data_IF_997257359796
#
_entry.id   IF_997257359796
#
_cell.length_a   1.000
_cell.length_b   1.000
_cell.length_c   1.000
_cell.angle_alpha   90.00
_cell.angle_beta   90.00
_cell.angle_gamma   90.00
#
_symmetry.space_group_name_H-M   'P 1'
#
loop_
_entity.id
_entity.type
_entity.pdbx_description
1 polymer ?
#
# COMPACT_ATOMS: atom_id res chain seq x y z
N UNK A 1 24.18 26.44 -2.35
CA UNK A 1 23.18 27.63 -2.93
C UNK A 1 21.80 27.34 -2.73
N UNK A 2 21.22 27.89 -2.26
CA UNK A 2 19.85 27.56 -2.30
C UNK A 2 19.11 28.78 -2.56
N UNK A 3 18.01 28.75 -3.77
CA UNK A 3 17.68 30.32 -4.68
C UNK A 3 16.46 30.36 -3.43
N UNK A 4 16.28 31.61 -3.05
CA UNK A 4 14.82 31.64 -1.76
C UNK A 4 14.53 32.73 -2.81
N UNK A 5 13.36 32.64 -3.39
CA UNK A 5 11.93 33.89 -3.68
C UNK A 5 11.49 34.26 -2.74
N UNK A 6 11.02 35.61 -2.68
CA UNK A 6 9.73 36.12 -1.93
C UNK A 6 8.97 36.58 -2.55
N UNK A 7 7.46 36.27 -2.92
CA UNK A 7 6.48 37.05 -3.62
C UNK A 7 5.90 37.98 -2.77
N UNK A 8 5.10 39.05 -3.20
CA UNK A 8 4.39 39.79 -2.53
C UNK A 8 2.80 39.55 -3.05
N UNK A 9 2.24 39.00 -1.84
CA UNK A 9 0.52 38.83 -2.57
C UNK A 9 -0.43 39.81 -2.15
N UNK A 10 0.64 41.32 -1.85
CA UNK A 10 -0.71 42.33 -2.30
C UNK A 10 0.57 43.36 -2.34
N UNK A 11 -0.26 45.17 -2.43
CA UNK A 11 0.96 46.23 -2.42
C UNK A 11 1.50 46.06 -1.25
N UNK A 12 2.92 46.49 -1.28
CA UNK A 12 3.71 46.23 -0.91
C UNK A 12 5.09 47.43 -0.60
N UNK A 13 5.60 47.93 0.65
CA UNK A 13 6.92 48.88 0.10
C UNK A 13 7.46 48.16 0.65
N UNK A 14 8.64 47.90 -0.23
CA UNK A 14 9.92 46.70 -0.23
C UNK A 14 11.29 47.67 0.17
N UNK A 15 12.43 47.64 1.14
CA UNK A 15 13.20 48.66 1.37
C UNK A 15 14.84 47.22 0.99
N UNK A 16 15.78 47.46 0.12
CA UNK A 16 16.86 46.87 0.28
C UNK A 16 17.91 47.16 0.65
N UNK A 17 18.26 46.39 1.90
CA UNK A 17 19.44 46.74 2.45
C UNK A 17 20.87 45.59 2.44
N UNK A 18 21.65 46.10 1.70
CA UNK A 18 22.79 45.54 1.55
C UNK A 18 22.95 44.81 3.10
N UNK A 19 23.72 43.76 2.90
CA UNK A 19 24.25 42.56 4.21
C UNK A 19 25.28 43.69 4.74
N UNK A 20 26.00 44.07 3.81
CA UNK A 20 27.45 45.03 4.84
C UNK A 20 26.88 45.75 5.50
N UNK A 21 26.08 46.83 4.96
CA UNK A 21 25.37 48.12 5.63
C UNK A 21 24.40 47.30 6.92
N UNK A 22 23.83 46.75 6.94
CA UNK A 22 22.90 46.20 7.71
C UNK A 22 23.59 45.67 8.90
N UNK A 23 24.69 44.62 8.32
CA UNK A 23 26.05 44.56 9.62
C UNK A 23 26.64 45.45 10.19
N UNK A 24 27.25 46.47 9.37
CA UNK A 24 27.68 47.66 10.49
C UNK A 24 26.70 48.50 10.77
N UNK A 25 25.32 48.53 10.72
CA UNK A 25 24.46 48.71 11.47
C UNK A 25 24.58 47.90 13.00
N UNK A 26 24.11 46.59 13.15
CA UNK A 26 24.00 45.90 14.17
C UNK A 26 25.25 45.68 14.65
N UNK A 27 26.35 45.97 14.04
CA UNK A 27 27.89 46.22 15.06
C UNK A 27 27.96 47.22 15.62
N UNK A 28 27.26 48.59 15.30
CA UNK A 28 27.07 49.94 15.89
C UNK A 28 26.04 50.17 16.75
N UNK A 29 24.99 49.09 16.94
CA UNK A 29 23.69 48.87 17.96
C UNK A 29 24.31 48.80 19.10
N UNK A 30 23.27 49.38 20.24
CA UNK A 30 23.56 48.60 21.52
C UNK A 30 24.07 47.38 22.36
N UNK A 31 24.76 46.87 22.80
CA UNK A 31 25.23 45.32 23.28
C UNK A 31 23.13 44.40 23.28
N UNK A 32 22.23 45.37 23.81
CA UNK A 32 21.28 44.43 24.08
C UNK A 32 20.20 44.34 22.70
N UNK A 33 20.79 45.10 21.59
CA UNK A 33 19.87 44.98 20.69
C UNK A 33 20.73 43.66 19.29
N UNK A 34 22.21 43.37 20.03
CA UNK A 34 23.18 43.04 19.56
C UNK A 34 22.57 41.36 19.86
N UNK A 35 22.35 41.34 21.42
CA UNK A 35 21.88 40.26 21.77
C UNK A 35 20.43 39.47 21.25
N UNK A 36 20.09 40.36 20.96
CA UNK A 36 18.18 40.28 20.93
C UNK A 36 18.43 39.32 19.19
N UNK A 37 19.08 40.13 18.08
CA UNK A 37 19.48 39.71 17.07
C UNK A 37 19.98 37.98 17.07
N UNK A 38 21.33 38.40 17.87
CA UNK A 38 22.23 36.93 17.90
C UNK A 38 20.99 36.34 18.24
N UNK A 39 20.38 36.12 19.02
CA UNK A 39 18.96 35.12 19.57
C UNK A 39 18.51 34.51 18.56
N UNK A 40 17.68 35.80 18.00
CA UNK A 40 17.09 35.16 16.55
C UNK A 40 17.50 34.31 15.62
N UNK A 41 19.15 35.36 15.51
CA UNK A 41 19.76 34.02 14.36
C UNK A 41 20.07 32.80 14.76
N UNK A 42 20.41 32.39 16.06
CA UNK A 42 20.27 30.92 17.13
C UNK A 42 19.07 30.63 17.16
N UNK A 43 18.00 31.23 17.17
CA UNK A 43 16.76 30.25 17.27
C UNK A 43 16.32 29.80 15.84
N UNK A 44 16.65 31.02 14.83
CA UNK A 44 16.54 30.38 13.40
C UNK A 44 17.30 29.44 13.02
N UNK A 45 18.39 29.11 13.44
CA UNK A 45 19.72 27.80 12.82
C UNK A 45 19.04 26.74 13.44
N UNK A 46 18.33 26.64 14.76
CA UNK A 46 17.65 25.37 15.74
C UNK A 46 16.81 25.02 14.76
N UNK A 47 15.58 25.83 14.28
CA UNK A 47 14.14 25.97 13.49
C UNK A 47 14.56 25.18 12.14
N UNK A 48 15.58 25.68 11.55
CA UNK A 48 16.28 24.76 10.27
C UNK A 48 17.05 23.75 10.79
N UNK A 49 17.68 23.55 11.52
CA UNK A 49 18.23 22.03 11.84
C UNK A 49 17.06 21.27 12.54
N UNK A 50 16.29 21.65 12.83
CA UNK A 50 15.02 20.60 13.33
C UNK A 50 14.11 21.03 11.71
N UNK A 51 14.09 21.53 11.04
CA UNK A 51 13.06 21.51 9.50
C UNK A 51 14.05 20.53 8.89
N UNK A 52 15.36 20.11 8.85
CA UNK A 52 16.56 19.59 8.39
C UNK A 52 15.95 17.84 8.64
N UNK A 53 15.86 17.77 9.74
CA UNK A 53 16.20 16.37 10.89
C UNK A 53 14.84 16.02 10.68
N UNK A 54 13.83 16.72 10.17
CA UNK A 54 11.96 16.29 10.27
C UNK A 54 11.99 15.65 8.85
N UNK A 55 12.98 16.49 7.66
CA UNK A 55 12.99 16.20 6.45
C UNK A 55 13.80 14.96 6.38
N UNK A 56 14.94 14.40 7.13
CA UNK A 56 15.82 13.41 7.27
C UNK A 56 14.74 12.13 8.07
N UNK A 57 14.22 12.05 8.95
CA UNK A 57 13.45 10.91 9.50
C UNK A 57 12.21 10.89 8.77
N UNK A 58 11.79 11.46 7.75
CA UNK A 58 11.01 10.86 6.38
C UNK A 58 11.60 9.88 5.63
N UNK A 59 11.30 8.96 6.04
CA UNK A 59 11.49 7.56 4.99
C UNK A 59 10.71 8.08 4.12
N UNK A 60 11.48 7.98 2.62
CA UNK A 60 11.73 8.24 1.25
C UNK A 60 10.21 7.43 0.91
N UNK A 61 9.64 6.67 1.19
CA UNK A 61 8.75 5.49 0.81
C UNK A 61 7.65 6.10 0.55
N UNK A 62 7.31 5.74 -0.54
CA UNK A 62 5.55 5.77 -0.66
C UNK A 62 4.84 5.58 0.40
N UNK A 63 4.84 4.67 1.52
CA UNK A 63 3.93 4.45 2.35
C UNK A 63 4.31 3.74 3.35
N UNK A 64 5.36 4.14 4.50
CA UNK A 64 6.28 3.41 5.75
C UNK A 64 5.30 2.26 6.38
N UNK A 65 5.56 1.50 6.52
CA UNK A 65 4.49 0.10 7.47
C UNK A 65 3.90 1.00 8.21
N UNK A 66 4.49 1.50 9.47
CA UNK A 66 3.73 2.35 10.63
C UNK A 66 3.19 3.63 10.08
N UNK A 67 2.77 4.13 8.79
CA UNK A 67 2.29 4.84 8.32
C UNK A 67 0.65 4.66 7.55
N UNK A 68 0.90 3.11 7.18
CA UNK A 68 -0.41 2.74 6.50
C UNK A 68 -1.83 2.74 7.09
N UNK A 69 -1.97 2.06 8.43
CA UNK A 69 -2.91 2.25 9.90
C UNK A 69 -3.46 3.63 9.43
N UNK A 70 -2.63 4.61 9.77
CA UNK A 70 -3.19 5.73 9.79
C UNK A 70 -3.61 6.65 8.30
N UNK A 71 -2.92 6.19 7.10
CA UNK A 71 -3.40 7.10 6.33
C UNK A 71 -4.18 6.78 5.32
N UNK A 72 -4.58 4.70 5.43
CA UNK A 72 -6.11 4.36 5.42
C UNK A 72 -7.33 4.66 6.23
N UNK A 73 -7.39 4.57 7.62
CA UNK A 73 -7.77 4.88 8.46
C UNK A 73 -8.85 6.25 8.06
N UNK A 74 -7.58 7.33 7.83
CA UNK A 74 -7.83 8.74 7.22
C UNK A 74 -8.46 8.80 6.28
N UNK A 75 -8.20 7.98 5.26
CA UNK A 75 -9.21 8.46 4.22
C UNK A 75 -10.71 7.67 4.51
N UNK A 76 -10.59 6.16 4.90
CA UNK A 76 -12.00 6.12 5.19
C UNK A 76 -12.91 7.25 6.11
N UNK A 77 -11.88 8.02 6.93
CA UNK A 77 -12.78 8.79 8.26
C UNK A 77 -13.00 9.63 7.13
N UNK A 78 -12.49 10.39 6.30
CA UNK A 78 -12.80 11.15 5.52
C UNK A 78 -13.93 11.38 4.04
N UNK A 79 -13.67 9.84 3.79
CA UNK A 79 -14.50 9.65 2.94
C UNK A 79 -15.80 9.26 3.62
N UNK A 80 -16.40 8.28 5.04
CA UNK A 80 -17.35 8.50 5.75
C UNK A 80 -17.81 10.05 6.47
N UNK A 81 -17.33 10.76 6.25
CA UNK A 81 -17.73 11.88 7.12
C UNK A 81 -18.10 13.06 5.89
N UNK A 82 -17.28 13.56 5.09
CA UNK A 82 -17.12 14.14 3.95
C UNK A 82 -17.08 13.90 2.41
N UNK A 83 -17.48 12.28 2.35
CA UNK A 83 -17.81 11.96 1.18
C UNK A 83 -19.41 12.06 0.75
N UNK A 84 -19.66 11.82 -0.23
CA UNK A 84 -21.07 12.11 -1.47
C UNK A 84 -21.48 10.52 -1.66
N UNK A 85 -22.16 9.76 -1.46
CA UNK A 85 -22.57 8.57 -2.11
C UNK A 85 -23.33 8.90 -3.07
N UNK A 86 -22.52 8.19 -4.28
CA UNK A 86 -23.34 8.06 -5.82
C UNK A 86 -24.63 8.23 -6.09
N UNK A 87 -25.65 8.47 -7.08
CA UNK A 87 -26.97 8.42 -7.07
C UNK A 87 -27.21 7.11 -7.64
N UNK A 88 -26.49 6.41 -8.74
CA UNK A 88 -26.42 5.53 -9.16
C UNK A 88 -25.50 4.19 -8.25
N UNK A 89 -24.62 4.17 -7.53
CA UNK A 89 -24.32 3.06 -6.87
C UNK A 89 -24.32 3.81 -5.18
N UNK A 90 -24.53 3.45 -4.42
CA UNK A 90 -24.67 3.74 -2.98
C UNK A 90 -23.11 3.21 -2.36
N UNK A 91 -22.48 2.51 -2.92
CA UNK A 91 -21.53 1.90 -2.56
C UNK A 91 -19.78 2.66 -3.32
N UNK A 92 -20.19 3.43 -4.14
CA UNK A 92 -19.11 4.57 -4.71
C UNK A 92 -19.61 5.79 -3.81
N UNK A 93 -18.48 6.28 -3.57
CA UNK A 93 -18.23 7.54 -2.48
C UNK A 93 -17.62 8.24 -3.33
N UNK A 94 -17.64 9.61 -3.40
CA UNK A 94 -17.16 10.56 -4.08
C UNK A 94 -16.60 11.59 -2.72
N UNK A 95 -15.67 11.76 -2.78
CA UNK A 95 -14.61 12.93 -2.01
C UNK A 95 -13.69 13.92 -2.92
N UNK A 96 -14.17 14.97 -2.39
CA UNK A 96 -13.26 16.50 -2.92
C UNK A 96 -11.83 16.38 -2.36
N UNK A 97 -11.07 16.89 -2.86
CA UNK A 97 -9.28 16.48 -3.03
C UNK A 97 -9.25 17.56 -1.83
N UNK A 98 -9.64 19.09 -2.02
CA UNK A 98 -9.48 19.96 -0.99
C UNK A 98 -9.97 19.49 0.31
N UNK A 99 -11.07 19.40 0.70
CA UNK A 99 -10.94 18.28 1.44
C UNK A 99 -10.10 17.82 2.35
N UNK A 100 -9.94 16.35 1.23
CA UNK A 100 -8.67 15.22 1.94
C UNK A 100 -7.69 15.86 2.27
N UNK A 101 -7.08 17.08 1.34
CA UNK A 101 -5.90 18.02 1.62
C UNK A 101 -5.83 18.74 3.20
N UNK A 102 -6.84 19.24 3.41
CA UNK A 102 -7.11 20.21 4.52
C UNK A 102 -7.06 18.75 5.90
N UNK A 103 -8.00 18.07 5.73
CA UNK A 103 -7.98 16.66 6.69
C UNK A 103 -6.55 16.08 6.97
N UNK A 104 -6.04 16.06 5.94
CA UNK A 104 -4.48 15.13 5.81
C UNK A 104 -3.22 15.66 6.51
N UNK A 105 -3.34 17.87 6.17
CA UNK A 105 -2.28 18.15 6.05
C UNK A 105 -2.45 18.79 7.49
N UNK A 106 -3.50 19.46 7.78
CA UNK A 106 -4.03 20.42 9.07
C UNK A 106 -4.51 19.56 10.49
N UNK A 107 -5.62 18.65 9.74
CA UNK A 107 -5.93 18.09 11.22
C UNK A 107 -5.02 16.98 11.55
N UNK A 108 -5.08 16.30 10.51
CA UNK A 108 -3.76 14.71 11.04
C UNK A 108 -2.48 14.87 10.97
N UNK A 109 -1.56 16.18 10.49
CA UNK A 109 -0.53 16.70 10.46
C UNK A 109 0.46 15.35 9.56
N UNK A 110 -0.51 15.02 8.15
CA UNK A 110 0.18 13.83 7.95
C UNK A 110 0.84 14.86 6.53
N UNK A 111 1.54 13.65 5.71
CA UNK A 111 2.30 13.74 4.37
C UNK A 111 0.95 13.76 3.18
N UNK A 112 0.75 15.38 2.71
CA UNK A 112 -0.27 15.05 1.57
C UNK A 112 0.51 13.85 -0.06
N UNK A 113 2.06 13.80 0.15
CA UNK A 113 2.50 13.22 -0.90
C UNK A 113 1.90 11.98 -0.66
N UNK A 114 2.35 10.98 0.97
CA UNK A 114 1.72 9.81 1.20
C UNK A 114 0.30 9.40 0.90
N UNK A 115 -0.49 10.64 1.03
CA UNK A 115 -1.80 10.08 0.85
C UNK A 115 -2.09 10.15 -0.74
N UNK A 116 -1.69 11.14 -1.21
CA UNK A 116 -1.89 10.84 -2.33
C UNK A 116 -1.45 9.48 -3.02
N UNK A 117 0.08 8.86 -2.97
CA UNK A 117 0.81 7.97 -3.08
C UNK A 117 -0.37 6.53 -2.62
N UNK A 118 -1.22 6.66 -1.43
CA UNK A 118 -1.87 5.58 -1.20
C UNK A 118 -3.46 5.77 -2.15
N UNK A 119 -3.79 6.90 -2.69
CA UNK A 119 -4.79 7.59 -3.46
C UNK A 119 -4.70 6.70 -5.07
N UNK A 120 -3.60 7.16 -5.48
CA UNK A 120 -3.02 6.30 -6.66
C UNK A 120 -2.58 4.59 -6.34
N UNK A 121 -2.10 4.50 -5.23
CA UNK A 121 -2.15 2.60 -5.29
C UNK A 121 -3.86 2.12 -5.34
N UNK A 122 -4.85 2.64 -4.47
CA UNK A 122 -5.85 2.52 -4.57
C UNK A 122 -6.59 2.62 -6.12
N UNK A 123 -6.43 3.40 -6.96
CA UNK A 123 -6.15 3.49 -8.73
C UNK A 123 -6.11 2.16 -9.24
N UNK A 124 -4.60 2.19 -9.10
CA UNK A 124 -3.81 1.05 -9.06
C UNK A 124 -4.70 -0.22 -9.33
N UNK A 125 -4.88 -0.90 -8.41
CA UNK A 125 -5.82 -2.08 -7.53
C UNK A 125 -7.19 -1.81 -8.05
N UNK A 126 -8.05 -0.99 -9.13
CA UNK A 126 -9.25 -0.67 -9.57
C UNK A 126 -10.41 -0.39 -8.29
N UNK A 127 -9.76 0.00 -7.16
CA UNK A 127 -10.70 0.49 -6.13
C UNK A 127 -10.81 2.13 -6.31
N UNK A 128 -10.37 2.62 -6.54
CA UNK A 128 -10.28 4.39 -6.94
C UNK A 128 -10.38 4.68 -8.12
N UNK A 129 -10.97 5.76 -8.62
CA UNK A 129 -10.92 6.60 -9.74
C UNK A 129 -10.54 8.24 -9.60
N UNK A 130 -9.41 8.93 -9.80
CA UNK A 130 -9.13 10.38 -9.74
C UNK A 130 -9.57 11.17 -10.81
N UNK A 131 -10.55 12.44 -10.39
CA UNK A 131 -10.91 12.99 -11.49
C UNK A 131 -9.87 14.16 -11.69
N UNK A 132 -8.98 14.38 -12.87
CA UNK A 132 -8.51 15.70 -13.06
C UNK A 132 -9.34 16.39 -13.94
N UNK A 133 -9.05 18.09 -13.10
CA UNK A 133 -9.84 19.37 -14.42
C UNK A 133 -8.57 20.21 -14.58
N UNK A 134 -8.56 20.72 -15.78
CA UNK A 134 -7.46 21.70 -16.41
C UNK A 134 -8.03 22.95 -15.36
N UNK A 135 -6.95 23.26 -14.66
CA UNK A 135 -6.93 25.42 -14.24
C UNK A 135 -6.85 26.28 -15.11
N UNK A 136 -7.13 27.17 -14.20
CA UNK A 136 -6.75 28.54 -15.77
C UNK A 136 -5.69 28.59 -16.00
N UNK A 137 -4.18 28.20 -15.64
CA UNK A 137 -3.08 27.97 -16.33
C UNK A 137 -2.68 26.38 -17.06
N UNK A 138 -3.99 25.70 -17.70
CA UNK A 138 -3.99 24.36 -18.41
C UNK A 138 -3.44 23.40 -17.71
N UNK A 139 -2.99 23.19 -16.41
CA UNK A 139 -2.49 22.55 -15.38
C UNK A 139 -3.25 21.70 -14.68
N UNK A 140 -3.31 20.17 -14.96
CA UNK A 140 -3.76 19.02 -14.39
C UNK A 140 -3.94 19.52 -13.42
N UNK A 141 -4.71 19.20 -12.17
CA UNK A 141 -5.20 19.29 -10.78
C UNK A 141 -6.16 18.59 -10.41
N UNK A 142 -5.97 17.97 -9.17
CA UNK A 142 -7.30 16.57 -8.50
C UNK A 142 -7.76 17.45 -7.96
N UNK A 143 -8.82 16.88 -8.71
CA UNK A 143 -10.56 18.07 -8.16
C UNK A 143 -11.52 17.15 -7.17
N UNK A 144 -11.17 15.83 -7.31
CA UNK A 144 -11.95 15.19 -7.01
C UNK A 144 -11.70 13.59 -7.31
N UNK A 145 -11.93 12.59 -6.33
CA UNK A 145 -11.68 11.17 -5.85
C UNK A 145 -13.23 10.44 -5.79
N UNK A 146 -12.97 9.25 -6.21
CA UNK A 146 -14.26 8.41 -6.62
C UNK A 146 -13.62 7.23 -5.76
N UNK A 147 -14.33 6.89 -4.61
CA UNK A 147 -14.01 5.48 -3.97
C UNK A 147 -14.85 4.18 -4.37
N UNK A 148 -14.54 3.13 -4.64
CA UNK A 148 -15.33 2.18 -5.10
C UNK A 148 -15.83 1.50 -3.95
N UNK A 149 -15.33 1.39 -2.71
CA UNK A 149 -15.52 0.49 -1.49
C UNK A 149 -15.02 0.88 -0.37
N UNK A 150 -15.82 1.95 0.24
CA UNK A 150 -14.94 2.53 1.43
C UNK A 150 -14.57 1.49 2.55
N UNK A 151 -15.55 0.75 2.26
CA UNK A 151 -15.48 -0.90 3.87
C UNK A 151 -14.18 -1.40 3.73
N UNK A 152 -14.09 -1.41 2.53
CA UNK A 152 -12.74 -2.41 2.33
C UNK A 152 -11.57 -1.41 2.65
N UNK A 153 -11.54 -0.26 2.56
CA UNK A 153 -10.19 0.28 3.28
C UNK A 153 -10.29 0.35 4.64
N UNK A 154 -11.57 0.65 5.47
CA UNK A 154 -11.64 0.42 6.42
C UNK A 154 -11.10 -0.67 7.36
N UNK A 155 -11.46 -1.69 6.80
CA UNK A 155 -11.66 -3.18 7.19
C UNK A 155 -10.17 -3.24 6.74
N UNK A 156 -9.54 -2.92 5.58
CA UNK A 156 -7.79 -3.16 5.52
C UNK A 156 -7.15 -2.05 6.91
N UNK A 157 -7.51 -1.13 7.33
CA UNK A 157 -6.75 -0.74 7.88
C UNK A 157 -7.00 -0.83 9.54
N UNK A 158 -7.87 -1.27 9.83
CA UNK A 158 -8.45 -2.27 11.05
C UNK A 158 -7.68 -3.49 11.16
N UNK A 159 -7.53 -4.29 9.83
CA UNK A 159 -6.59 -5.62 9.61
C UNK A 159 -5.56 -5.29 9.98
N UNK A 160 -4.61 -3.76 9.59
CA UNK A 160 -3.38 -4.01 9.11
C UNK A 160 -3.17 -3.64 11.02
N UNK A 161 -3.71 -2.63 11.67
CA UNK A 161 -3.41 -2.10 12.55
C UNK A 161 -3.33 -3.33 13.59
N UNK A 162 -3.81 -4.19 13.61
CA UNK A 162 -3.96 -5.25 14.29
C UNK A 162 -3.15 -6.10 14.72
N UNK A 163 -2.72 -6.62 13.09
CA UNK A 163 -1.83 -7.50 13.04
C UNK A 163 -0.70 -6.41 12.94
N UNK A 164 -0.09 -5.39 12.95
CA UNK A 164 1.14 -5.08 13.14
C UNK A 164 1.51 -4.13 14.68
N UNK A 165 0.63 -4.05 15.06
CA UNK A 165 0.46 -3.46 16.89
C UNK A 165 0.56 -5.14 17.94
N UNK A 166 -0.44 -6.49 17.73
CA UNK A 166 -0.36 -6.75 18.56
C UNK A 166 0.51 -8.19 18.55
N UNK A 167 1.36 -8.49 19.11
CA UNK A 167 3.07 -9.33 19.79
C UNK A 167 2.19 -10.56 18.98
N UNK A 168 3.45 -11.19 18.19
CA UNK A 168 2.96 -12.35 17.54
C UNK A 168 1.90 -12.57 16.63
N UNK A 169 1.57 -11.89 16.20
CA UNK A 169 1.39 -11.69 14.96
C UNK A 169 0.87 -10.49 13.38
N UNK A 170 2.48 -10.46 13.85
CA UNK A 170 3.03 -9.65 12.29
C UNK A 170 2.90 -10.62 11.41
N UNK A 171 3.43 -12.29 11.50
CA UNK A 171 3.54 -12.57 10.20
C UNK A 171 2.56 -12.64 9.20
N UNK A 172 1.20 -12.50 9.49
CA UNK A 172 -0.06 -12.63 8.60
C UNK A 172 0.27 -11.17 7.61
N UNK A 173 0.88 -9.98 8.20
CA UNK A 173 0.83 -8.97 6.83
C UNK A 173 2.45 -8.87 6.38
N UNK A 174 3.25 -9.75 6.82
CA UNK A 174 4.42 -10.19 5.87
C UNK A 174 3.80 -10.95 4.61
N UNK A 175 3.85 -10.30 3.88
CA UNK A 175 3.30 -11.12 2.30
C UNK A 175 4.29 -12.14 1.53
N UNK A 176 4.09 -12.99 1.27
CA UNK A 176 4.73 -14.21 0.82
C UNK A 176 3.85 -14.44 -0.06
N UNK A 177 4.92 -14.27 -1.52
CA UNK A 177 4.44 -14.71 -2.97
C UNK A 177 4.05 -16.26 -3.03
N UNK A 178 4.35 -16.84 -2.66
CA UNK A 178 3.75 -18.43 -2.59
C UNK A 178 2.33 -18.56 -2.01
N UNK A 179 2.61 -17.69 -0.76
CA UNK A 179 1.13 -17.79 0.18
C UNK A 179 -0.54 -16.74 -0.72
N UNK A 180 0.37 -15.82 -1.40
CA UNK A 180 -0.58 -15.48 -2.07
C UNK A 180 -1.44 -16.36 -3.60
N UNK A 181 0.02 -17.02 -4.16
CA UNK A 181 -0.15 -17.44 -5.07
C UNK A 181 -1.39 -19.01 -5.22
N UNK A 182 -0.97 -19.89 -3.56
CA UNK A 182 -1.69 -21.00 -2.81
C UNK A 182 -3.11 -20.02 -2.85
N UNK A 183 -3.34 -19.07 -2.07
CA UNK A 183 -4.65 -18.83 -1.47
C UNK A 183 -5.55 -18.15 -2.95
N UNK A 184 -5.12 -17.26 -4.09
CA UNK A 184 -5.42 -17.09 -5.45
C UNK A 184 -6.19 -18.51 -5.99
N UNK A 185 -4.87 -19.25 -6.11
CA UNK A 185 -5.24 -20.58 -6.39
C UNK A 185 -6.90 -21.50 -5.53
N UNK A 186 -6.73 -21.39 -4.37
CA UNK A 186 -7.63 -21.93 -3.81
C UNK A 186 -9.41 -20.70 -3.84
N UNK A 187 -9.28 -19.89 -4.08
CA UNK A 187 -10.13 -19.03 -4.24
C UNK A 187 -10.75 -19.09 -5.29
N UNK A 188 -9.91 -19.46 -6.58
CA UNK A 188 -10.54 -19.39 -7.93
C UNK A 188 -10.98 -20.57 -7.96
N UNK A 189 -10.50 -21.85 -7.85
CA UNK A 189 -10.67 -23.52 -7.60
C UNK A 189 -12.57 -23.62 -7.42
N UNK A 190 -12.81 -22.55 -6.37
CA UNK A 190 -13.60 -22.58 -5.75
C UNK A 190 -15.43 -21.65 -6.09
N UNK A 191 -15.00 -20.83 -7.45
CA UNK A 191 -15.62 -19.60 -8.29
C UNK A 191 -16.86 -20.90 -7.80
N UNK A 192 -17.57 -21.66 -8.39
CA UNK A 192 -18.81 -22.12 -8.57
C UNK A 192 -18.61 -23.38 -8.01
N UNK A 193 -18.36 -23.35 -6.86
CA UNK A 193 -18.75 -24.41 -6.04
C UNK A 193 -19.83 -23.65 -4.91
N UNK A 194 -20.93 -24.97 -4.33
CA UNK A 194 -21.96 -24.78 -3.03
C UNK A 194 -21.21 -24.68 -1.77
N UNK A 195 -21.53 -23.49 -1.07
CA UNK A 195 -21.47 -23.12 0.27
C UNK A 195 -22.13 -23.78 0.94
N UNK A 196 -21.83 -24.30 2.06
CA UNK A 196 -22.49 -24.66 3.50
C UNK A 196 -22.50 -24.10 4.39
N UNK A 197 -23.81 -23.70 5.22
CA UNK A 197 -24.84 -22.86 5.92
C UNK A 197 -23.69 -22.16 6.71
N UNK A 198 -22.46 -22.48 6.82
CA UNK A 198 -21.65 -21.47 8.17
C UNK A 198 -20.65 -20.49 6.44
N UNK A 199 -20.98 -21.13 5.42
CA UNK A 199 -19.78 -20.08 4.34
C UNK A 199 -18.62 -21.12 3.74
N UNK A 200 -18.56 -22.60 4.69
CA UNK A 200 -17.48 -23.04 4.45
C UNK A 200 -17.81 -24.02 3.31
N UNK A 201 -17.02 -24.03 2.18
CA UNK A 201 -16.57 -24.63 0.58
C UNK A 201 -16.07 -26.29 1.15
N UNK A 202 -16.50 -27.59 0.91
CA UNK A 202 -15.78 -28.77 1.44
C UNK A 202 -15.76 -29.30 -0.35
N UNK A 203 -14.57 -29.69 -0.85
CA UNK A 203 -14.07 -30.11 -2.06
C UNK A 203 -12.92 -31.18 -1.62
N UNK A 204 -13.12 -32.20 -2.46
CA UNK A 204 -12.14 -33.65 -2.80
C UNK A 204 -10.92 -32.73 -3.02
N UNK A 205 -9.69 -33.57 -2.46
CA UNK A 205 -8.20 -33.02 -2.36
C UNK A 205 -7.74 -33.26 -3.89
N UNK A 206 -8.03 -34.27 -3.84
CA UNK A 206 -7.12 -35.11 -5.47
C UNK A 206 -7.89 -33.85 -6.88
N UNK A 207 -8.95 -33.83 -6.68
CA UNK A 207 -9.64 -32.64 -7.69
C UNK A 207 -8.95 -31.26 -7.52
N UNK A 208 -9.03 -30.38 -6.43
CA UNK A 208 -8.07 -29.79 -5.84
C UNK A 208 -6.82 -29.30 -6.98
N UNK A 209 -6.02 -30.46 -6.39
CA UNK A 209 -4.40 -30.68 -7.11
C UNK A 209 -4.85 -30.58 -8.36
N UNK A 210 -5.59 -31.72 -8.86
CA UNK A 210 -5.52 -31.33 -10.48
C UNK A 210 -5.73 -30.14 -11.09
N UNK A 211 -7.30 -29.26 -10.72
CA UNK A 211 -7.62 -28.17 -11.25
C UNK A 211 -6.76 -27.40 -10.51
N UNK A 212 -6.09 -26.80 -9.72
CA UNK A 212 -4.47 -26.18 -9.46
C UNK A 212 -3.40 -26.51 -10.63
N UNK A 213 -3.16 -27.39 -10.55
CA UNK A 213 -2.19 -27.71 -11.70
C UNK A 213 -2.79 -27.63 -13.07
N UNK A 214 -3.81 -27.74 -13.34
CA UNK A 214 -4.29 -27.13 -14.80
C UNK A 214 -4.44 -25.91 -14.83
N UNK A 215 -4.75 -25.06 -14.12
CA UNK A 215 -4.96 -23.41 -13.90
C UNK A 215 -3.98 -22.90 -14.39
N UNK A 216 -3.07 -23.04 -12.51
CA UNK A 216 -2.34 -22.07 -12.23
C UNK A 216 -0.78 -22.80 -12.32
N UNK A 217 -0.66 -24.18 -12.99
CA UNK A 217 0.41 -24.57 -13.39
C UNK A 217 1.10 -24.93 -11.89
N UNK A 218 0.38 -24.77 -10.31
CA UNK A 218 1.35 -24.84 -9.34
C UNK A 218 0.89 -26.45 -8.97
N UNK A 219 1.83 -26.69 -8.48
CA UNK A 219 1.80 -27.93 -7.47
C UNK A 219 1.68 -28.14 -6.05
N UNK A 220 0.64 -27.90 -5.67
CA UNK A 220 0.11 -27.98 -4.22
C UNK A 220 0.33 -28.54 -3.39
N UNK A 221 1.66 -28.02 -2.72
CA UNK A 221 2.14 -29.06 -1.13
C UNK A 221 1.51 -28.83 0.38
N UNK A 222 1.62 -29.95 0.87
CA UNK A 222 1.62 -29.77 2.55
C UNK A 222 1.76 -28.51 3.10
N UNK A 223 3.37 -27.90 2.69
CA UNK A 223 4.18 -26.48 3.15
C UNK A 223 3.43 -25.76 3.01
N UNK A 224 2.53 -25.69 1.22
CA UNK A 224 1.78 -24.63 1.14
C UNK A 224 0.67 -23.81 1.75
N UNK A 225 0.29 -25.36 2.12
CA UNK A 225 -1.38 -25.29 3.12
C UNK A 225 -0.35 -24.69 4.94
N UNK A 226 0.66 -25.58 5.09
CA UNK A 226 1.13 -25.07 6.30
C UNK A 226 1.33 -23.51 6.55
N UNK A 227 2.11 -23.21 5.07
CA UNK A 227 2.25 -21.60 5.59
C UNK A 227 1.49 -20.85 5.51
N UNK A 228 -0.38 -21.05 4.90
CA UNK A 228 -1.25 -20.62 4.93
C UNK A 228 -1.91 -20.58 6.14
N UNK A 229 -1.63 -21.47 7.09
CA UNK A 229 -2.41 -21.72 8.38
C UNK A 229 -1.01 -20.70 9.23
N UNK A 230 0.35 -20.87 9.12
CA UNK A 230 0.86 -19.99 9.99
C UNK A 230 0.33 -18.26 9.69
N UNK A 231 -0.06 -17.77 8.77
CA UNK A 231 -0.78 -16.69 8.28
C UNK A 231 -1.98 -16.42 8.93
N UNK A 232 -2.99 -17.74 9.46
CA UNK A 232 -4.56 -17.42 9.77
C UNK A 232 -5.30 -18.12 8.92
N UNK A 233 -4.87 -18.50 7.97
CA UNK A 233 -5.84 -18.94 6.86
C UNK A 233 -6.23 -20.68 7.14
N UNK A 234 -6.95 -20.92 7.48
CA UNK A 234 -7.26 -22.57 7.99
C UNK A 234 -7.90 -23.30 7.23
N UNK A 235 -7.28 -24.31 6.77
CA UNK A 235 -7.89 -25.46 5.89
C UNK A 235 -8.14 -26.84 6.77
N UNK A 236 -9.50 -27.28 6.92
CA UNK A 236 -9.50 -28.13 7.61
C UNK A 236 -9.67 -29.55 6.66
N UNK A 237 -9.07 -30.26 7.06
CA UNK A 237 -8.67 -32.03 6.09
C UNK A 237 -9.61 -33.07 6.73
N UNK A 238 -10.42 -33.61 6.21
CA UNK A 238 -11.37 -34.09 6.76
C UNK A 238 -11.33 -35.85 5.69
N UNK A 239 -10.63 -37.28 6.38
CA UNK A 239 -10.98 -38.15 5.85
C UNK A 239 -12.55 -38.45 5.63
N UNK A 240 -13.00 -39.26 4.62
CA UNK A 240 -14.22 -39.67 4.48
C UNK A 240 -14.02 -41.03 4.66
N UNK A 241 -15.38 -41.56 5.14
CA UNK A 241 -15.18 -43.05 5.60
C UNK A 241 -15.57 -44.47 3.97
N UNK A 242 -14.76 -43.82 3.19
CA UNK A 242 -14.24 -43.77 1.65
C UNK A 242 -12.55 -43.84 1.93
N UNK A 243 -12.00 -43.47 2.59
CA UNK A 243 -10.72 -43.16 2.34
C UNK A 243 -10.32 -41.88 1.49
N UNK A 244 -11.32 -40.63 1.24
CA UNK A 244 -11.02 -39.87 0.40
C UNK A 244 -10.82 -38.69 1.56
N UNK A 245 -10.46 -38.02 1.15
CA UNK A 245 -10.15 -36.86 1.79
C UNK A 245 -10.21 -35.23 1.40
N UNK A 246 -11.19 -34.91 2.13
CA UNK A 246 -11.85 -33.37 1.62
C UNK A 246 -11.21 -32.25 2.70
N UNK A 247 -11.07 -31.19 1.51
CA UNK A 247 -10.85 -30.15 1.93
C UNK A 247 -12.09 -29.04 2.65
N UNK A 248 -11.75 -28.27 3.36
CA UNK A 248 -13.20 -27.77 3.93
C UNK A 248 -12.23 -26.13 4.60
N UNK A 249 -12.76 -25.00 3.89
CA UNK A 249 -12.38 -23.62 4.76
C UNK A 249 -13.27 -22.54 3.97
N UNK A 250 -13.30 -21.36 5.09
CA UNK A 250 -14.15 -20.41 4.39
C UNK A 250 -13.71 -19.65 3.45
N UNK A 251 -14.78 -19.27 2.51
CA UNK A 251 -14.19 -18.97 1.15
C UNK A 251 -14.26 -17.35 1.37
N UNK A 252 -15.12 -17.12 2.16
CA UNK A 252 -15.30 -15.21 2.34
C UNK A 252 -14.30 -15.07 3.52
N UNK A 253 -13.77 -15.44 4.12
CA UNK A 253 -12.17 -15.09 4.91
C UNK A 253 -10.79 -15.47 3.99
N UNK A 254 -10.93 -16.45 2.95
CA UNK A 254 -10.06 -16.45 1.82
C UNK A 254 -9.79 -15.44 0.88
N UNK A 255 -11.06 -14.78 0.45
CA UNK A 255 -11.31 -13.55 -0.43
C UNK A 255 -10.85 -12.14 0.18
N UNK A 256 -11.05 -12.06 1.54
CA UNK A 256 -10.70 -11.20 2.25
C UNK A 256 -9.40 -11.01 2.62
N UNK A 257 -8.72 -11.80 3.31
CA UNK A 257 -6.92 -11.89 3.34
C UNK A 257 -6.77 -11.56 1.73
N UNK A 258 -6.87 -12.32 0.60
CA UNK A 258 -6.87 -12.10 -0.39
C UNK A 258 -6.34 -10.74 -0.79
N UNK A 259 -7.53 -10.15 -0.86
CA UNK A 259 -7.80 -8.82 -0.98
C UNK A 259 -6.56 -7.66 -0.37
N UNK A 260 -6.64 -8.41 1.01
CA UNK A 260 -5.59 -7.52 2.04
C UNK A 260 -3.91 -7.80 1.57
N UNK A 261 -3.93 -8.95 1.00
CA UNK A 261 -2.23 -9.18 1.01
C UNK A 261 -2.04 -8.70 -0.45
N UNK A 262 -3.47 -8.62 -1.81
CA UNK A 262 -2.87 -7.67 -2.49
C UNK A 262 -2.42 -6.59 -2.64
N UNK A 263 -3.20 -5.29 -1.20
CA UNK A 263 -3.01 -4.33 -1.22
C UNK A 263 -1.66 -4.29 -0.60
N UNK A 264 -1.04 -5.34 0.50
CA UNK A 264 0.26 -5.57 1.15
C UNK A 264 1.05 -5.21 -0.36
N UNK A 265 0.93 -6.55 -0.91
CA UNK A 265 2.23 -6.80 -1.72
C UNK A 265 2.47 -5.56 -2.75
N UNK A 266 1.32 -4.59 -3.24
CA UNK A 266 1.44 -3.68 -3.68
C UNK A 266 2.34 -2.22 -3.22
N UNK A 267 2.08 -2.13 -1.86
CA UNK A 267 2.65 -1.22 -1.06
C UNK A 267 4.19 -1.62 -0.78
N UNK A 268 4.28 -2.91 -0.42
CA UNK A 268 5.98 -3.52 -0.28
C UNK A 268 7.05 -3.33 -1.40
N UNK A 269 6.07 -3.18 -2.66
CA UNK A 269 6.86 -3.17 -4.21
C UNK A 269 7.43 -1.96 -4.63
N UNK A 270 6.42 -0.52 -4.15
CA UNK A 270 6.73 0.34 -3.94
C UNK A 270 7.25 1.52 -2.91
N UNK A 271 7.27 0.69 -1.85
CA UNK A 271 8.59 0.87 -0.76
C UNK A 271 9.70 0.78 -1.28
N UNK A 272 9.89 -0.50 -1.96
CA UNK A 272 11.32 -0.99 -2.32
C UNK A 272 11.65 -0.29 -3.56
N UNK A 273 10.44 0.57 -4.71
CA UNK A 273 10.95 0.99 -5.64
C UNK A 273 11.05 2.84 -5.07
N UNK A 274 11.24 2.93 -4.32
CA UNK A 274 10.74 4.40 -3.33
C UNK A 274 9.86 5.55 -4.57
N UNK A 275 9.17 4.96 -5.33
CA UNK A 275 7.45 5.76 -6.34
C UNK A 275 6.71 4.75 -6.95
N UNK A 276 6.07 5.49 -6.83
CA UNK A 276 4.65 4.73 -7.10
C UNK A 276 4.52 5.26 -9.01
N UNK A 277 4.49 3.84 -9.36
CA UNK A 277 4.07 3.98 -11.07
C UNK A 277 2.89 3.46 -11.51
N UNK A 278 1.51 4.06 -11.78
CA UNK A 278 0.68 3.90 -12.60
C UNK A 278 0.27 3.10 -14.09
N UNK A 279 1.45 3.32 -14.22
CA UNK A 279 1.29 2.19 -15.51
C UNK A 279 2.06 0.78 -15.41
N UNK A 280 2.39 0.46 -14.32
CA UNK A 280 2.82 -0.78 -14.05
C UNK A 280 1.51 -1.30 -14.54
N UNK A 281 1.89 -2.58 -15.38
CA UNK A 281 0.55 -3.32 -15.52
C UNK A 281 0.65 -4.29 -14.26
N UNK A 282 -0.99 -4.60 -13.31
CA UNK A 282 -0.87 -5.42 -12.83
C UNK A 282 -0.55 -7.04 -12.95
N UNK A 283 0.20 -7.48 -11.87
CA UNK A 283 1.13 -8.90 -12.29
C UNK A 283 -0.05 -10.07 -12.76
N UNK A 284 -0.11 -9.94 -14.19
CA UNK A 284 -0.55 -11.24 -14.69
C UNK A 284 -0.32 -12.28 -14.40
N UNK A 285 -0.91 -13.49 -14.17
CA UNK A 285 0.01 -15.08 -13.79
C UNK A 285 1.05 -14.97 -14.59
N UNK A 286 0.33 -14.00 -16.04
CA UNK A 286 1.92 -14.70 -17.41
C UNK A 286 3.33 -13.94 -16.97
N UNK A 287 2.59 -12.80 -16.17
CA UNK A 287 4.68 -11.98 -16.33
C UNK A 287 5.36 -12.52 -15.04
N UNK A 288 4.69 -13.13 -14.44
CA UNK A 288 5.31 -14.09 -13.18
C UNK A 288 6.45 -15.11 -14.17
N UNK A 289 6.60 -15.41 -15.63
CA UNK A 289 6.78 -16.32 -16.15
C UNK A 289 7.25 -15.90 -17.43
N UNK A 290 7.66 -14.47 -17.75
CA UNK A 290 7.49 -14.29 -19.32
C UNK A 290 8.98 -14.01 -19.77
N UNK A 291 10.17 -13.98 -18.76
CA UNK A 291 11.73 -13.97 -19.64
C UNK A 291 12.22 -14.90 -18.19
N UNK A 292 11.45 -16.29 -17.80
CA UNK A 292 12.10 -16.93 -17.33
C UNK A 292 12.67 -18.64 -17.33
N UNK A 293 13.31 -18.89 -17.03
CA UNK A 293 13.65 -20.48 -17.28
C UNK A 293 12.91 -21.37 -16.77
N UNK A 294 12.24 -22.29 -17.56
CA UNK A 294 10.85 -23.10 -17.27
C UNK A 294 11.28 -24.32 -16.27
N UNK A 295 10.85 -24.23 -15.36
CA UNK A 295 11.07 -25.85 -14.58
C UNK A 295 10.70 -27.44 -15.51
N UNK A 296 11.37 -28.68 -15.27
CA UNK A 296 11.14 -30.04 -16.09
C UNK A 296 9.91 -30.19 -15.38
N UNK A 297 9.97 -29.75 -14.12
CA UNK A 297 8.80 -30.86 -13.89
C UNK A 297 7.56 -30.21 -13.83
N UNK A 298 7.28 -28.82 -13.08
CA UNK A 298 5.87 -28.08 -13.36
C UNK A 298 5.85 -27.27 -14.24
N UNK A 299 6.56 -27.07 -15.22
CA UNK A 299 6.62 -25.78 -16.24
C UNK A 299 6.68 -24.59 -15.20
N UNK A 300 7.02 -24.30 -13.98
CA UNK A 300 6.76 -22.73 -13.72
C UNK A 300 8.13 -22.32 -13.98
N UNK A 301 7.70 -20.68 -13.79
CA UNK A 301 9.22 -19.91 -13.91
C UNK A 301 10.35 -20.14 -12.90
N UNK A 302 11.22 -20.05 -13.17
CA UNK A 302 12.63 -19.70 -12.76
C UNK A 302 13.89 -18.71 -13.10
N UNK A 303 14.02 -18.18 -12.13
CA UNK A 303 15.35 -17.10 -11.89
C UNK A 303 16.89 -18.32 -12.36
N UNK A 304 17.30 -17.92 -13.20
CA UNK A 304 18.85 -18.40 -12.91
C UNK A 304 19.41 -18.60 -11.77
N UNK A 305 18.88 -17.91 -10.87
CA UNK A 305 19.52 -18.42 -9.30
C UNK A 305 19.21 -19.01 -8.95
N UNK A 306 18.17 -19.58 -9.08
CA UNK A 306 17.56 -20.49 -8.13
C UNK A 306 18.01 -22.07 -8.47
N UNK A 307 18.59 -22.94 -7.03
CA UNK A 307 18.53 -24.12 -6.97
C UNK A 307 17.33 -25.18 -6.99
N UNK A 308 16.41 -24.44 -6.85
CA UNK A 308 15.39 -24.94 -6.19
C UNK A 308 14.16 -24.36 -6.94
N UNK A 309 13.35 -25.10 -7.72
CA UNK A 309 11.94 -24.29 -8.31
C UNK A 309 10.63 -23.92 -7.31
N UNK A 310 10.82 -22.50 -7.21
CA UNK A 310 9.82 -22.29 -6.65
C UNK A 310 8.76 -22.30 -6.25
N UNK A 311 7.73 -23.03 -7.62
CA UNK A 311 6.50 -23.44 -8.02
C UNK A 311 6.34 -25.16 -7.16
N UNK A 312 7.45 -25.56 -7.66
CA UNK A 312 7.05 -27.01 -7.22
C UNK A 312 8.11 -27.58 -6.09
N UNK A 313 9.51 -26.74 -5.80
CA UNK A 313 10.26 -27.41 -4.87
C UNK A 313 11.40 -28.51 -5.92
N UNK A 314 10.97 -28.69 -6.42
CA UNK A 314 12.16 -29.85 -7.22
C UNK A 314 13.48 -29.18 -7.27
N UNK A 315 14.12 -29.83 -6.89
CA UNK A 315 15.96 -29.45 -7.14
C UNK A 315 15.85 -29.21 -8.21
N UNK A 316 16.23 -28.05 -8.94
CA UNK A 316 17.03 -28.07 -10.54
C UNK A 316 18.74 -28.56 -10.94
N UNK A 317 18.48 -29.44 -11.44
CA UNK A 317 20.36 -29.62 -12.12
C UNK A 317 20.69 -28.15 -12.34
N UNK A 318 21.71 -27.97 -11.71
CA UNK A 318 22.75 -27.00 -12.21
C UNK A 318 22.64 -26.75 -14.02
N UNK A 319 22.09 -25.29 -14.43
CA UNK A 319 22.78 -25.03 -15.50
C UNK A 319 24.23 -24.81 -15.48
#
# INVERSE_FOLDING_TARGET
RHILSAEALGPTKVMEVPVEVFKAQVDSAHPGVKLLVKSMVEETKTNRQTIRSLKMEKDNSPCPQFSIPTLFCLLGLVARHSGHPSEEEPTKVKLDWTVLKIFTTRMFKESLIRMQSVVELLVKLGKAEIHWEKNEDDIDEIVSLTLFDVALIEDFAEFYQYNIYKPGKSEVIYVDALAIKAATALVEVVKDEPLDFRGAVKLEYDHVLKQVKELFRFDLKTLHLDSLEKKGLFVKRQPNDKGQVFLSYDKVEFQNMLRFWQIINEIDKWNQKGFVDLNEKPDTYEDLGANALVCPSCKGSLNETNKFCPSCGIKLAAA
#
